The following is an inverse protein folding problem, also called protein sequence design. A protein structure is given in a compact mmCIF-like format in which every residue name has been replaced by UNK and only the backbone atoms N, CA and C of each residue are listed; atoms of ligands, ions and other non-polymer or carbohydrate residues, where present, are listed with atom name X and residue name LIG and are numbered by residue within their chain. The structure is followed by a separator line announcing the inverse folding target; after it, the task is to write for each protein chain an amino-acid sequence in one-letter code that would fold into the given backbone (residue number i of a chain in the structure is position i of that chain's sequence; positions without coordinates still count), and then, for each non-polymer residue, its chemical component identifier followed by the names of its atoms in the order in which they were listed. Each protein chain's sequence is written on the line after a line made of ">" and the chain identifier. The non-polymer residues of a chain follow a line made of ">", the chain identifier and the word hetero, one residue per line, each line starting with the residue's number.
data_IF_498013190308
#
_entry.id   IF_498013190308
#
_cell.length_a   1.000
_cell.length_b   1.000
_cell.length_c   1.000
_cell.angle_alpha   90.00
_cell.angle_beta   90.00
_cell.angle_gamma   90.00
#
_symmetry.space_group_name_H-M   'P 1'
#
loop_
_entity.id
_entity.type
_entity.pdbx_description
1 polymer ?
#
# COMPACT_ATOMS: atom_id res chain seq x y z
N UNK A 1 -14.33 -17.00 -4.76
CA UNK A 1 -13.66 -15.94 -5.51
C UNK A 1 -12.67 -16.71 -6.64
N UNK A 2 -12.86 -16.42 -8.07
CA UNK A 2 -12.23 -16.99 -9.00
C UNK A 2 -11.28 -16.10 -9.31
N UNK A 3 -10.69 -14.70 -8.87
CA UNK A 3 -9.61 -13.55 -9.52
C UNK A 3 -8.09 -14.48 -9.04
N UNK A 4 -8.04 -15.22 -7.45
CA UNK A 4 -6.67 -16.04 -7.75
C UNK A 4 -6.20 -17.45 -8.17
N UNK A 5 -7.08 -17.94 -8.41
CA UNK A 5 -7.01 -19.23 -9.39
C UNK A 5 -6.52 -18.92 -10.40
N UNK A 6 -7.59 -17.72 -11.24
CA UNK A 6 -7.04 -17.64 -12.69
C UNK A 6 -6.00 -17.06 -12.71
N UNK A 7 -5.69 -15.99 -12.25
CA UNK A 7 -4.46 -15.44 -11.91
C UNK A 7 -3.13 -16.10 -11.84
N UNK A 8 -3.19 -17.30 -10.65
CA UNK A 8 -2.49 -18.23 -10.72
C UNK A 8 -2.06 -19.29 -12.34
N UNK A 9 -3.51 -19.30 -12.92
CA UNK A 9 -3.18 -20.16 -14.17
C UNK A 9 -2.73 -19.07 -15.65
N UNK A 10 -2.91 -17.94 -15.10
CA UNK A 10 -2.07 -16.91 -16.49
C UNK A 10 -0.72 -16.87 -15.97
N UNK A 11 -0.35 -16.61 -15.00
CA UNK A 11 0.83 -15.78 -14.49
C UNK A 11 2.20 -16.85 -13.84
N UNK A 12 1.19 -17.99 -13.04
CA UNK A 12 1.70 -18.69 -12.66
C UNK A 12 2.81 -18.82 -11.22
N UNK A 13 1.77 -17.23 -10.76
CA UNK A 13 2.19 -16.77 -9.16
C UNK A 13 0.96 -16.71 -8.66
N UNK A 14 1.27 -16.68 -7.22
CA UNK A 14 0.38 -16.85 -6.32
C UNK A 14 0.06 -15.71 -5.63
N UNK A 15 -1.25 -14.17 -5.76
CA UNK A 15 -1.02 -13.43 -5.79
C UNK A 15 -2.14 -13.33 -3.95
N UNK A 16 -1.97 -14.27 -3.16
CA UNK A 16 -2.66 -14.43 -1.90
C UNK A 16 -2.18 -13.78 -0.89
N UNK A 17 -1.22 -13.48 -0.93
CA UNK A 17 -0.36 -13.30 0.42
C UNK A 17 -0.97 -11.40 0.07
N UNK A 18 -0.42 -10.92 -0.91
CA UNK A 18 -0.82 -9.44 -1.12
C UNK A 18 -2.54 -9.19 -1.31
N UNK A 19 -3.55 -10.29 -0.86
CA UNK A 19 -4.84 -9.77 -0.69
C UNK A 19 -4.85 -9.12 0.65
N UNK A 20 -5.12 -7.84 0.54
CA UNK A 20 -5.30 -7.11 2.34
C UNK A 20 -6.35 -6.46 2.00
N UNK A 21 -7.53 -6.17 2.67
CA UNK A 21 -8.73 -5.64 3.19
C UNK A 21 -8.51 -4.22 2.95
N UNK A 22 -7.48 -3.79 3.78
CA UNK A 22 -6.77 -2.87 3.82
C UNK A 22 -6.16 -1.82 2.75
N UNK A 23 -5.70 -2.74 1.97
CA UNK A 23 -4.59 -2.67 0.56
C UNK A 23 -5.55 -2.37 -0.55
N UNK A 24 -6.39 -2.64 -0.41
CA UNK A 24 -7.77 -2.90 -1.61
C UNK A 24 -8.94 -2.14 -1.60
N UNK A 25 -9.24 -1.53 -0.45
CA UNK A 25 -10.38 -0.41 -0.18
C UNK A 25 -9.87 1.02 -0.45
N UNK A 26 -10.32 1.13 -2.50
CA UNK A 26 -10.16 2.59 -2.97
C UNK A 26 -11.34 2.72 -3.55
N UNK A 27 -12.34 2.11 -2.81
CA UNK A 27 -13.77 2.51 -3.48
C UNK A 27 -15.01 3.48 -2.65
N UNK A 28 -14.57 4.63 -3.59
CA UNK A 28 -15.51 5.63 -3.49
C UNK A 28 -17.23 5.37 -3.75
N UNK A 29 -18.11 5.74 -2.95
CA UNK A 29 -19.09 5.50 -3.03
C UNK A 29 -20.28 7.43 -3.82
N UNK A 30 -19.82 7.88 -2.74
CA UNK A 30 -20.32 9.22 -2.95
C UNK A 30 -19.00 10.49 -3.29
N UNK A 31 -19.28 11.34 -3.63
CA UNK A 31 -18.57 12.86 -3.74
C UNK A 31 -17.85 12.62 -2.17
N UNK A 32 -18.32 12.92 -1.02
CA UNK A 32 -17.47 12.65 0.18
C UNK A 32 -16.45 12.22 0.72
N UNK A 33 -16.75 10.84 -0.56
CA UNK A 33 -15.66 9.46 -0.08
C UNK A 33 -14.18 9.96 -1.39
N UNK A 34 -14.15 10.89 -1.75
CA UNK A 34 -13.60 11.79 -2.72
C UNK A 34 -12.83 13.14 -1.99
N UNK A 35 -11.66 13.25 -2.08
CA UNK A 35 -10.95 14.58 -1.19
C UNK A 35 -11.00 15.55 -2.01
N UNK A 36 -11.85 15.63 -3.13
CA UNK A 36 -11.96 17.02 -3.80
C UNK A 36 -13.05 17.58 -3.20
N UNK A 37 -12.58 19.14 -2.57
CA UNK A 37 -13.39 20.06 -2.09
C UNK A 37 -14.32 20.42 -2.96
N UNK A 38 -16.42 20.37 -2.77
CA UNK A 38 -16.75 21.28 -3.39
C UNK A 38 -17.13 20.50 -4.81
N UNK A 39 -17.30 18.98 -4.79
CA UNK A 39 -17.84 18.31 -5.47
C UNK A 39 -19.45 18.63 -5.18
N UNK A 40 -20.65 18.36 -5.09
CA UNK A 40 -22.03 17.92 -4.56
C UNK A 40 -22.18 16.33 -5.45
N UNK A 41 -22.60 15.49 -4.51
CA UNK A 41 -23.18 14.21 -4.86
C UNK A 41 -23.77 13.67 -5.99
N UNK A 42 -24.56 15.26 -6.31
CA UNK A 42 -25.73 15.13 -8.17
C UNK A 42 -24.47 15.05 -8.76
N UNK A 43 -23.70 16.19 -9.16
CA UNK A 43 -22.33 16.33 -9.79
C UNK A 43 -21.26 15.10 -9.67
N UNK A 44 -21.04 14.62 -8.79
CA UNK A 44 -20.01 13.42 -8.77
C UNK A 44 -20.66 12.23 -9.48
N UNK A 45 -22.12 11.99 -9.56
CA UNK A 45 -22.85 11.01 -10.53
C UNK A 45 -23.54 11.24 -11.99
N UNK A 46 -23.09 12.99 -11.60
CA UNK A 46 -23.16 13.06 -13.75
C UNK A 46 -21.75 12.71 -14.49
N UNK A 47 -20.43 12.93 -13.20
CA UNK A 47 -19.62 12.82 -13.76
C UNK A 47 -19.28 11.35 -14.17
N UNK A 48 -19.55 10.44 -12.76
CA UNK A 48 -19.57 9.31 -13.06
C UNK A 48 -20.41 8.17 -14.07
N UNK A 49 -21.57 8.77 -14.51
CA UNK A 49 -22.66 8.64 -15.35
C UNK A 49 -22.02 8.84 -17.01
N UNK A 50 -21.10 10.03 -17.33
CA UNK A 50 -20.27 10.51 -18.31
C UNK A 50 -19.06 9.60 -18.56
N UNK A 51 -18.70 9.15 -17.16
CA UNK A 51 -17.56 8.34 -17.19
C UNK A 51 -17.54 6.70 -18.29
N UNK A 52 -18.59 6.57 -18.01
CA UNK A 52 -19.35 4.94 -18.36
C UNK A 52 -20.01 5.30 -19.44
N UNK A 53 -20.10 6.38 -20.33
CA UNK A 53 -20.46 6.52 -21.55
C UNK A 53 -21.71 7.17 -21.46
N UNK A 54 -22.32 7.39 -20.56
CA UNK A 54 -24.14 7.96 -20.78
C UNK A 54 -23.64 9.38 -20.98
N UNK A 55 -24.88 9.88 -21.19
CA UNK A 55 -24.92 11.46 -20.93
C UNK A 55 -25.04 12.34 -19.95
N UNK A 56 -24.05 12.28 -19.26
CA UNK A 56 -24.57 12.34 -17.86
C UNK A 56 -25.19 14.21 -17.62
N UNK A 57 -24.68 14.83 -18.23
CA UNK A 57 -25.11 16.40 -18.11
C UNK A 57 -26.95 16.63 -18.83
N UNK A 58 -27.20 15.19 -19.53
CA UNK A 58 -28.42 15.17 -19.82
C UNK A 58 -29.77 14.17 -19.16
N UNK A 59 -28.81 13.65 -18.21
CA UNK A 59 -29.76 12.71 -17.60
C UNK A 59 -30.81 13.50 -16.05
N UNK A 60 -31.80 13.23 -16.09
CA UNK A 60 -32.75 14.02 -14.39
C UNK A 60 -31.90 13.06 -13.36
N UNK A 61 -32.13 13.67 -12.72
CA UNK A 61 -32.02 13.31 -11.23
C UNK A 61 -32.22 11.71 -10.74
N UNK A 62 -33.91 12.03 -10.97
CA UNK A 62 -34.29 10.55 -10.96
C UNK A 62 -33.75 9.34 -11.64
N UNK A 63 -33.14 9.61 -12.77
CA UNK A 63 -32.14 8.17 -13.70
C UNK A 63 -31.38 8.60 -12.70
N UNK A 64 -30.31 9.69 -12.48
CA UNK A 64 -29.00 9.15 -12.17
C UNK A 64 -29.22 8.51 -10.20
N UNK A 65 -30.25 8.79 -10.07
CA UNK A 65 -30.25 8.22 -8.37
C UNK A 65 -30.84 6.69 -8.20
N UNK A 66 -31.32 6.43 -9.47
CA UNK A 66 -31.74 4.47 -9.55
C UNK A 66 -30.01 4.14 -10.23
N UNK A 67 -29.46 5.10 -10.45
CA UNK A 67 -27.74 4.28 -10.80
C UNK A 67 -26.89 4.16 -9.63
N UNK A 68 -26.32 3.16 -9.67
CA UNK A 68 -25.50 3.19 -8.87
C UNK A 68 -23.59 3.07 -9.23
N UNK A 69 -22.92 4.03 -8.59
CA UNK A 69 -21.26 4.09 -9.44
C UNK A 69 -20.34 3.69 -7.71
N UNK A 70 -19.54 3.01 -8.12
CA UNK A 70 -18.44 2.66 -7.46
C UNK A 70 -17.07 3.31 -8.01
N UNK A 71 -16.53 4.25 -7.71
CA UNK A 71 -15.47 4.70 -8.48
C UNK A 71 -14.05 4.31 -7.40
N UNK A 72 -13.37 3.82 -8.29
CA UNK A 72 -12.58 3.48 -7.52
C UNK A 72 -10.63 4.69 -7.64
N UNK A 73 -10.59 5.01 -6.81
CA UNK A 73 -9.57 6.15 -6.71
C UNK A 73 -8.17 4.88 -6.39
N UNK A 74 -7.04 6.17 -6.99
CA UNK A 74 -5.82 5.62 -6.97
C UNK A 74 -5.09 6.27 -5.69
N UNK A 75 -4.85 5.79 -4.58
CA UNK A 75 -4.33 6.04 -3.50
C UNK A 75 -2.75 6.70 -3.96
N UNK A 76 -2.08 7.22 -3.33
CA UNK A 76 -0.78 7.72 -3.33
C UNK A 76 0.64 6.97 -3.34
N UNK A 77 0.10 6.56 -2.06
CA UNK A 77 0.78 5.54 -1.44
C UNK A 77 1.39 4.51 -2.44
N UNK A 78 0.36 4.02 -3.32
CA UNK A 78 0.44 2.49 -3.91
C UNK A 78 0.68 2.63 -5.17
N UNK A 79 1.86 1.37 -5.75
CA UNK A 79 2.67 1.82 -6.78
C UNK A 79 1.22 1.06 -7.95
N UNK A 80 2.20 1.63 -8.57
CA UNK A 80 1.59 1.26 -10.24
C UNK A 80 1.60 -0.33 -10.66
N UNK A 81 2.53 -0.88 -9.99
CA UNK A 81 2.23 -2.22 -10.16
C UNK A 81 1.45 -3.38 -8.77
N UNK A 82 0.87 -2.75 -7.52
CA UNK A 82 -0.09 -3.54 -6.78
C UNK A 82 -1.43 -3.06 -7.59
N UNK A 83 -1.03 -2.14 -8.16
CA UNK A 83 -2.65 -1.26 -8.95
C UNK A 83 -2.86 -1.99 -9.54
N UNK A 84 -2.08 -2.56 -10.71
CA UNK A 84 -2.20 -3.32 -11.92
C UNK A 84 -2.87 -4.71 -11.71
N UNK A 85 -1.86 -5.08 -10.65
CA UNK A 85 -2.54 -6.61 -10.04
C UNK A 85 -3.93 -6.75 -9.28
N UNK A 86 -3.89 -5.78 -8.32
CA UNK A 86 -5.87 -5.94 -8.35
C UNK A 86 -6.77 -5.73 -9.02
N UNK A 87 -6.15 -4.73 -10.04
CA UNK A 87 -7.32 -4.50 -11.53
C UNK A 87 -7.43 -5.63 -12.25
N UNK A 88 -6.86 -6.31 -12.35
CA UNK A 88 -6.49 -7.81 -13.07
C UNK A 88 -7.30 -8.52 -12.03
N UNK A 89 -6.84 -9.13 -10.61
CA UNK A 89 -7.81 -9.61 -10.17
C UNK A 89 -9.37 -9.81 -10.12
N UNK A 90 -9.17 -8.20 -9.70
CA UNK A 90 -10.91 -7.37 -10.03
C UNK A 90 -11.20 -8.11 -11.56
N UNK A 91 -11.01 -7.82 -12.59
CA UNK A 91 -11.13 -8.42 -14.03
C UNK A 91 -11.61 -9.75 -14.22
N UNK A 92 -10.33 -10.79 -14.08
CA UNK A 92 -10.66 -11.91 -13.92
C UNK A 92 -11.96 -12.29 -12.62
N UNK A 93 -12.03 -12.20 -11.69
CA UNK A 93 -13.04 -12.45 -10.64
C UNK A 93 -14.38 -12.04 -11.67
N UNK A 94 -14.93 -10.71 -12.13
CA UNK A 94 -15.67 -10.02 -12.81
C UNK A 94 -16.09 -10.66 -13.70
N UNK A 95 -15.17 -11.28 -14.82
CA UNK A 95 -15.29 -12.27 -15.83
C UNK A 95 -15.95 -13.80 -15.96
N UNK A 96 -15.55 -14.39 -14.57
CA UNK A 96 -15.80 -15.24 -14.09
C UNK A 96 -17.33 -15.68 -13.63
N UNK A 97 -18.00 -14.02 -13.22
CA UNK A 97 -19.28 -14.22 -12.24
C UNK A 97 -20.36 -14.57 -14.26
N UNK A 98 -21.74 -14.88 -13.42
CA UNK A 98 -22.53 -15.03 -14.52
C UNK A 98 -23.03 -13.75 -15.05
N UNK A 99 -23.85 -13.40 -15.91
CA UNK A 99 -24.41 -12.35 -16.50
C UNK A 99 -25.67 -11.62 -15.29
N UNK A 100 -26.46 -12.92 -15.16
CA UNK A 100 -27.47 -12.79 -13.54
C UNK A 100 -26.49 -11.59 -12.37
N UNK A 101 -25.34 -12.41 -11.78
CA UNK A 101 -24.29 -12.24 -10.77
C UNK A 101 -23.90 -10.86 -11.34
N UNK A 102 -23.78 -10.70 -12.33
CA UNK A 102 -23.05 -9.33 -12.72
C UNK A 102 -24.14 -8.14 -12.40
N UNK A 103 -25.38 -8.31 -12.89
CA UNK A 103 -26.57 -7.86 -12.65
C UNK A 103 -27.16 -7.57 -11.63
N UNK A 104 -26.56 -8.61 -10.60
CA UNK A 104 -27.39 -8.25 -9.38
C UNK A 104 -26.66 -7.88 -8.53
N UNK A 105 -24.62 -7.25 -8.54
CA UNK A 105 -23.72 -6.24 -8.43
C UNK A 105 -24.71 -4.86 -8.73
N UNK A 106 -24.96 -4.69 -10.16
CA UNK A 106 -25.83 -3.61 -10.25
C UNK A 106 -25.18 -2.32 -10.04
N UNK A 107 -23.96 -2.67 -10.21
CA UNK A 107 -23.29 -1.34 -10.04
C UNK A 107 -21.92 -0.77 -10.90
N UNK A 108 -22.11 0.14 -11.45
CA UNK A 108 -20.85 0.89 -12.63
C UNK A 108 -19.73 0.86 -11.56
N UNK A 109 -18.63 0.16 -11.64
CA UNK A 109 -17.52 0.42 -11.28
C UNK A 109 -16.71 1.37 -12.69
N UNK A 110 -16.12 2.58 -11.95
CA UNK A 110 -15.49 3.61 -12.83
C UNK A 110 -14.36 3.81 -12.11
N UNK A 111 -12.95 3.27 -13.14
CA UNK A 111 -11.77 3.28 -12.75
C UNK A 111 -11.58 4.97 -13.08
N UNK A 112 -10.69 6.17 -12.23
CA UNK A 112 -10.62 7.44 -12.20
C UNK A 112 -9.26 7.51 -12.06
N UNK A 113 -8.84 8.66 -12.38
CA UNK A 113 -6.47 8.84 -12.57
C UNK A 113 -7.11 10.05 -11.54
N UNK A 114 -8.55 10.00 -10.22
CA UNK A 114 -8.00 10.49 -9.37
C UNK A 114 -7.45 9.79 -7.94
N UNK A 115 -7.02 11.27 -7.26
CA UNK A 115 -5.26 10.45 -6.42
C UNK A 115 -6.17 10.77 -4.84
N UNK A 116 -6.08 9.67 -3.81
CA UNK A 116 -6.27 10.16 -2.77
C UNK A 116 -4.63 10.19 -1.72
N UNK A 117 -4.34 11.03 -1.23
CA UNK A 117 -3.52 12.00 -0.48
C UNK A 117 -3.13 11.46 0.68
N UNK A 118 -4.19 11.49 1.96
CA UNK A 118 -4.65 11.24 3.45
C UNK A 118 -4.97 9.66 3.88
N UNK A 119 -5.04 8.78 2.98
CA UNK A 119 -6.01 7.35 3.27
C UNK A 119 -4.64 6.59 3.01
N UNK A 120 -3.46 6.22 4.25
CA UNK A 120 -2.26 5.33 4.05
C UNK A 120 -3.03 4.12 4.90
N UNK A 121 -2.87 2.51 4.68
CA UNK A 121 -2.87 1.80 5.08
C UNK A 121 -2.50 1.63 6.49
N UNK A 122 -2.85 0.76 7.86
CA UNK A 122 -2.66 0.63 8.72
C UNK A 122 -1.84 -0.47 8.80
N UNK A 123 -1.62 -1.28 7.97
CA UNK A 123 -1.03 -2.51 7.79
C UNK A 123 0.02 -2.28 6.53
N UNK A 124 0.86 -2.40 6.60
CA UNK A 124 2.20 -1.96 5.89
C UNK A 124 2.03 -3.19 4.57
N UNK A 125 1.90 -2.52 3.31
CA UNK A 125 2.10 -3.22 2.21
C UNK A 125 3.46 -3.73 1.98
N UNK A 126 3.71 -4.74 1.21
CA UNK A 126 4.55 -5.17 0.52
C UNK A 126 5.46 -4.31 -0.25
N UNK A 127 7.11 -4.30 0.06
CA UNK A 127 7.62 -3.33 -0.62
C UNK A 127 7.32 -3.11 -2.35
N UNK A 128 6.99 -3.82 -3.21
CA UNK A 128 6.22 -3.77 -4.60
C UNK A 128 5.31 -3.02 -4.65
N UNK A 129 4.36 -2.94 -3.83
CA UNK A 129 3.59 -2.25 -3.63
C UNK A 129 3.20 -0.70 -2.64
N UNK A 130 4.05 -0.26 -2.12
CA UNK A 130 5.01 0.98 -1.71
C UNK A 130 5.37 1.90 -2.98
N UNK A 131 4.60 3.11 -3.40
CA UNK A 131 5.41 4.04 -4.04
C UNK A 131 6.45 4.86 -3.83
N UNK A 132 7.61 4.63 -4.24
CA UNK A 132 8.75 5.03 -4.17
C UNK A 132 8.54 6.70 -3.93
N UNK A 133 8.66 7.05 -4.84
CA UNK A 133 8.05 8.62 -5.05
C UNK A 133 7.48 9.08 -3.82
N UNK A 134 5.94 8.34 -3.76
CA UNK A 134 5.39 9.28 -2.66
C UNK A 134 5.58 8.63 -1.43
N UNK A 135 6.23 7.93 -1.03
CA UNK A 135 7.03 7.53 0.15
C UNK A 135 8.01 8.34 0.74
N UNK A 136 9.10 8.95 -0.50
CA UNK A 136 10.19 10.17 -0.05
C UNK A 136 9.74 11.22 0.13
N UNK A 137 7.89 11.74 -0.79
CA UNK A 137 7.81 12.95 0.07
C UNK A 137 7.23 13.03 1.18
N UNK A 138 6.60 11.98 1.23
CA UNK A 138 5.39 11.85 2.66
C UNK A 138 5.84 10.91 3.78
N UNK A 139 7.16 10.51 3.70
CA UNK A 139 7.61 10.03 4.84
C UNK A 139 7.58 10.22 6.09
N UNK A 140 8.13 11.64 6.27
CA UNK A 140 8.34 12.06 7.21
C UNK A 140 7.11 13.34 7.94
N UNK A 141 6.46 13.36 7.04
CA UNK A 141 5.14 13.88 7.09
C UNK A 141 3.98 13.27 8.11
N UNK A 142 4.12 11.84 8.61
CA UNK A 142 3.28 10.49 8.62
C UNK A 142 3.81 10.29 10.40
N UNK A 143 3.11 10.24 10.81
CA UNK A 143 3.45 10.02 12.39
C UNK A 143 4.46 8.64 12.33
N UNK A 144 6.07 8.49 13.01
CA UNK A 144 6.35 7.44 12.92
C UNK A 144 5.92 5.78 13.37
N UNK A 145 4.79 6.23 13.77
CA UNK A 145 3.90 5.00 14.40
C UNK A 145 2.83 4.69 13.01
N UNK A 146 2.50 5.46 12.13
CA UNK A 146 2.27 5.02 11.09
C UNK A 146 2.65 4.18 9.90
N UNK A 147 4.25 4.51 9.37
CA UNK A 147 5.11 3.85 8.25
C UNK A 147 6.02 3.28 8.89
N UNK A 148 6.18 2.98 10.60
CA UNK A 148 7.10 1.81 10.95
C UNK A 148 8.00 0.79 9.94
N UNK A 149 6.78 -0.28 9.56
CA UNK A 149 7.20 -1.30 9.32
C UNK A 149 7.20 -1.15 7.92
N UNK A 150 7.03 -0.14 7.11
CA UNK A 150 6.89 0.08 5.66
C UNK A 150 8.23 -0.76 4.83
N UNK A 151 8.61 -1.01 3.97
CA UNK A 151 9.73 -1.72 3.23
C UNK A 151 10.72 -2.57 4.58
N UNK A 152 9.87 -3.14 5.45
CA UNK A 152 10.35 -4.02 6.39
C UNK A 152 10.15 -5.28 5.93
N UNK A 153 8.93 -5.78 5.33
CA UNK A 153 8.71 -7.30 4.71
C UNK A 153 9.29 -7.73 3.70
N UNK A 154 9.84 -7.26 2.59
CA UNK A 154 10.23 -7.54 1.14
C UNK A 154 9.14 -7.96 0.61
N UNK A 155 9.29 -8.91 -0.61
CA UNK A 155 8.12 -9.29 -1.74
C UNK A 155 8.24 -10.45 -1.28
N UNK A 156 6.54 -11.03 -1.87
CA UNK A 156 6.51 -12.58 -1.96
C UNK A 156 7.08 -13.76 -2.75
N UNK A 157 7.74 -14.76 -3.24
CA UNK A 157 8.31 -15.40 -3.96
C UNK A 157 7.80 -15.17 -5.36
N UNK A 158 8.56 -14.84 -6.34
CA UNK A 158 8.05 -14.52 -7.72
C UNK A 158 7.63 -12.89 -8.34
N UNK A 159 7.31 -12.01 -7.22
CA UNK A 159 6.69 -10.67 -7.42
C UNK A 159 7.74 -9.90 -6.84
N UNK A 160 8.42 -9.29 -7.99
CA UNK A 160 9.51 -8.41 -7.93
C UNK A 160 9.22 -7.02 -8.04
N UNK A 161 9.80 -5.88 -7.32
CA UNK A 161 9.52 -4.77 -7.27
C UNK A 161 9.84 -4.03 -8.42
N UNK A 162 9.48 -3.42 -9.43
CA UNK A 162 9.95 -2.36 -9.80
C UNK A 162 11.15 -1.54 -9.62
N UNK A 163 10.92 -0.98 -8.57
CA UNK A 163 11.84 0.04 -8.07
C UNK A 163 13.27 -0.23 -7.26
N UNK A 164 13.52 -1.46 -7.18
CA UNK A 164 14.71 -2.12 -5.93
C UNK A 164 15.92 -1.62 -7.28
N UNK A 165 16.98 -0.82 -6.97
CA UNK A 165 18.44 -1.25 -7.62
C UNK A 165 18.42 -2.18 -6.47
N UNK A 166 19.00 -3.17 -7.28
CA UNK A 166 19.99 -4.35 -7.08
C UNK A 166 20.86 -4.22 -6.02
N UNK A 167 20.99 -3.62 -4.38
CA UNK A 167 21.63 -3.29 -3.59
C UNK A 167 21.33 -4.00 -2.25
N UNK A 168 22.12 -5.03 -1.83
CA UNK A 168 22.42 -6.27 -1.13
C UNK A 168 21.19 -6.93 -0.34
N UNK A 169 20.70 -7.57 -0.90
CA UNK A 169 20.51 -8.83 -0.42
C UNK A 169 21.89 -9.25 0.64
N UNK A 170 21.67 -8.99 1.88
CA UNK A 170 22.56 -9.25 3.08
C UNK A 170 22.14 -11.28 2.68
N UNK A 171 23.10 -12.15 2.08
CA UNK A 171 23.28 -13.22 2.29
C UNK A 171 23.86 -13.45 4.00
N UNK A 172 22.59 -13.25 4.92
CA UNK A 172 22.93 -13.81 6.22
C UNK A 172 23.02 -15.25 5.85
N UNK A 173 24.26 -16.22 5.96
CA UNK A 173 24.47 -17.29 6.04
C UNK A 173 23.59 -17.76 7.51
N UNK A 174 22.87 -19.15 7.52
CA UNK A 174 22.38 -19.39 8.46
C UNK A 174 23.17 -19.77 9.81
N UNK A 175 23.21 -19.27 10.53
CA UNK A 175 24.06 -20.00 12.12
C UNK A 175 22.67 -21.25 13.30
N UNK A 176 22.70 -22.11 12.50
CA UNK A 176 22.53 -23.34 13.29
C UNK A 176 23.28 -22.84 14.81
N UNK A 177 22.58 -22.71 15.85
CA UNK A 177 23.60 -23.29 17.20
C UNK A 177 24.23 -24.71 17.33
N UNK A 178 25.11 -24.72 17.57
CA UNK A 178 25.77 -25.44 18.32
C UNK A 178 26.96 -24.94 19.46
N UNK A 179 26.67 -25.26 21.05
CA UNK A 179 27.87 -25.16 21.12
C UNK A 179 29.44 -25.96 21.50
N UNK A 180 30.30 -24.33 22.13
CA UNK A 180 31.63 -25.22 22.18
C UNK A 180 32.84 -24.03 23.07
N UNK A 181 32.60 -24.13 24.46
CA UNK A 181 33.26 -23.18 25.49
C UNK A 181 35.11 -23.90 25.32
N UNK A 182 35.48 -22.72 24.49
CA UNK A 182 36.92 -22.62 25.82
C UNK A 182 37.72 -21.56 25.61
N UNK A 183 38.10 -21.05 26.63
CA UNK A 183 38.93 -20.31 27.51
C UNK A 183 40.04 -19.60 26.98
N UNK A 184 40.29 -18.54 27.48
CA UNK A 184 41.39 -17.06 27.80
C UNK A 184 41.60 -16.51 26.77
N UNK A 185 41.19 -15.00 27.02
CA UNK A 185 41.91 -13.72 27.08
C UNK A 185 41.03 -12.57 27.55
N UNK A 186 41.03 -12.09 28.59
CA UNK A 186 40.25 -11.07 29.10
C UNK A 186 41.58 -10.76 29.87
N UNK A 187 42.72 -9.52 28.85
CA UNK A 187 43.66 -8.30 29.63
C UNK A 187 43.77 -6.92 28.59
N UNK A 188 43.54 -5.87 29.09
CA UNK A 188 43.61 -4.91 28.14
C UNK A 188 42.61 -4.29 27.39
N UNK A 189 41.50 -4.16 27.96
CA UNK A 189 41.39 -2.82 27.33
C UNK A 189 40.19 -1.80 28.13
N UNK A 190 40.59 -1.43 29.42
CA UNK A 190 39.88 -0.71 30.82
C UNK A 190 40.64 0.27 31.21
N UNK A 191 41.44 1.03 31.16
CA UNK A 191 42.42 1.90 31.57
C UNK A 191 42.58 3.03 30.81
N UNK A 192 41.23 3.95 30.68
CA UNK A 192 41.23 5.31 30.52
C UNK A 192 40.04 5.97 31.43
N UNK A 193 39.69 6.10 31.98
CA UNK A 193 38.76 6.65 32.55
C UNK A 193 38.59 7.33 34.17
N UNK A 194 40.00 7.46 34.25
CA UNK A 194 40.76 7.73 35.90
C UNK A 194 41.01 8.96 36.24
N UNK A 195 40.88 9.83 35.16
CA UNK A 195 41.78 11.75 35.19
C UNK A 195 40.73 12.30 34.95
N UNK A 196 39.55 12.51 35.62
CA UNK A 196 38.54 14.06 35.18
C UNK A 196 37.76 14.31 36.38
N UNK A 197 38.29 14.16 37.61
CA UNK A 197 37.60 14.65 38.93
C UNK A 197 39.11 14.72 39.78
N UNK A 198 40.17 16.12 39.51
CA UNK A 198 40.62 16.56 40.13
C UNK A 198 41.13 18.08 39.98
N UNK A 199 40.23 18.69 39.84
CA UNK A 199 40.12 20.06 39.61
C UNK A 199 38.86 20.90 40.16
N UNK A 200 38.73 20.58 41.55
CA UNK A 200 37.49 21.27 42.35
C UNK A 200 38.11 21.86 43.65
N UNK A 201 39.82 22.14 44.04
CA UNK A 201 40.26 23.24 44.45
C UNK A 201 41.27 24.09 43.98
N UNK A 202 40.99 25.08 43.82
CA UNK A 202 41.60 26.56 43.52
C UNK A 202 41.34 27.58 42.85
N UNK A 203 40.17 28.03 43.35
CA UNK A 203 39.77 29.90 43.20
C UNK A 203 38.88 30.11 43.85
N UNK A 204 38.88 29.99 45.21
CA UNK A 204 38.02 31.04 46.38
C UNK A 204 39.15 31.56 47.43
N UNK A 205 39.46 33.07 46.72
CA UNK A 205 40.25 33.77 47.67
C UNK A 205 39.87 34.74 47.19
#
# INVERSE_FOLDING_TARGET
>A
MKGVPRYIEKHGLDPSDMICEAHMSDDASDASDSEEPGESHEQWKRRMATEVGLDGKNLSAKQLDKMRFRETIQPGWRSKQLTNIFRELHDLWWESLSTQRQEAIGAFVVRTDRWHESRVPIVAPFDLGIDLEWWNQNKDSYGPSILKDWFMYGNPEGFESEAAPASERSDSPGLRRTESLDSASSRAVFEEASQANAELASTTD
#
